data_IF_449080016688
#
_entry.id   IF_449080016688
#
_cell.length_a   1.000
_cell.length_b   1.000
_cell.length_c   1.000
_cell.angle_alpha   90.00
_cell.angle_beta   90.00
_cell.angle_gamma   90.00
#
_symmetry.space_group_name_H-M   'P 1'
#
loop_
_entity.id
_entity.type
_entity.pdbx_description
1 polymer ?
2 polymer ?
3 polymer ?
4 polymer ?
5 non-polymer ?
6 water ?
#
# COMPACT_ATOMS: atom_id res chain seq x y z
N UNK A 34 19.11 -4.08 13.52
CA UNK A 34 19.04 -5.14 12.46
C UNK A 34 17.89 -4.87 11.47
N UNK A 35 16.95 -5.80 11.36
CA UNK A 35 15.84 -5.69 10.42
C UNK A 35 14.46 -5.52 11.07
N UNK A 36 14.44 -5.38 12.39
CA UNK A 36 13.18 -5.21 13.12
C UNK A 36 13.17 -3.92 13.89
N UNK A 37 11.98 -3.33 14.04
CA UNK A 37 11.83 -2.11 14.80
C UNK A 37 12.13 -2.44 16.27
N UNK A 38 12.86 -1.57 16.94
CA UNK A 38 13.20 -1.78 18.33
C UNK A 38 11.96 -1.59 19.19
N UNK A 39 11.50 -2.67 19.82
CA UNK A 39 10.32 -2.61 20.67
C UNK A 39 10.67 -2.52 22.14
N UNK A 40 11.97 -2.36 22.44
CA UNK A 40 12.39 -2.27 23.84
C UNK A 40 12.14 -0.90 24.46
N UNK A 41 10.88 -0.63 24.74
CA UNK A 41 10.46 0.64 25.35
C UNK A 41 9.53 0.27 26.50
N UNK A 42 9.39 1.16 27.48
CA UNK A 42 8.54 0.86 28.61
C UNK A 42 7.06 0.91 28.26
N UNK A 43 6.75 1.50 27.12
CA UNK A 43 5.38 1.64 26.68
C UNK A 43 5.28 1.22 25.22
N UNK A 44 4.30 0.38 24.87
CA UNK A 44 4.14 -0.03 23.49
C UNK A 44 3.77 1.21 22.69
N UNK A 45 2.84 2.00 23.24
CA UNK A 45 2.43 3.21 22.57
C UNK A 45 0.98 3.61 22.78
N UNK A 46 0.63 4.78 22.27
CA UNK A 46 -0.70 5.34 22.35
C UNK A 46 -1.58 4.83 21.18
N UNK A 47 -2.87 4.65 21.44
CA UNK A 47 -3.80 4.19 20.41
C UNK A 47 -5.09 4.99 20.45
N UNK A 48 -5.38 5.69 19.36
CA UNK A 48 -6.61 6.48 19.27
C UNK A 48 -7.63 5.77 18.39
N UNK A 49 -8.84 5.62 18.90
CA UNK A 49 -9.91 5.01 18.13
C UNK A 49 -10.99 6.06 17.99
N UNK A 50 -11.31 6.46 16.76
CA UNK A 50 -12.36 7.43 16.56
C UNK A 50 -13.57 6.65 16.02
N UNK A 51 -14.59 6.54 16.85
CA UNK A 51 -15.80 5.79 16.52
C UNK A 51 -16.99 6.70 16.19
N UNK A 52 -17.23 6.91 14.90
CA UNK A 52 -18.32 7.77 14.44
C UNK A 52 -19.57 6.97 14.01
N UNK A 53 -20.65 7.11 14.78
CA UNK A 53 -21.90 6.39 14.53
C UNK A 53 -23.04 7.29 14.02
N UNK A 54 -23.19 8.44 14.64
CA UNK A 54 -24.26 9.39 14.30
C UNK A 54 -23.73 10.64 13.63
N UNK A 55 -24.41 11.06 12.56
CA UNK A 55 -23.97 12.25 11.82
C UNK A 55 -25.05 13.32 11.69
N UNK A 56 -24.62 14.57 11.61
CA UNK A 56 -25.55 15.68 11.47
C UNK A 56 -26.39 15.51 10.21
N UNK A 57 -27.71 15.63 10.39
CA UNK A 57 -28.69 15.51 9.33
C UNK A 57 -28.34 16.25 8.04
N UNK A 58 -27.55 17.32 8.16
CA UNK A 58 -27.15 18.11 6.99
C UNK A 58 -26.15 17.37 6.10
N UNK A 59 -25.47 16.36 6.66
CA UNK A 59 -24.49 15.61 5.90
C UNK A 59 -25.17 14.53 5.07
N UNK A 60 -26.38 14.15 5.49
CA UNK A 60 -27.14 13.13 4.80
C UNK A 60 -26.65 11.72 4.98
N UNK A 61 -25.70 11.51 5.89
CA UNK A 61 -25.13 10.18 6.13
C UNK A 61 -25.93 9.40 7.18
N UNK A 62 -26.14 8.12 6.93
CA UNK A 62 -26.91 7.30 7.86
C UNK A 62 -26.16 6.77 9.07
N UNK A 63 -26.93 6.32 10.07
CA UNK A 63 -26.35 5.77 11.28
C UNK A 63 -25.58 4.49 10.96
N UNK A 64 -24.31 4.45 11.36
CA UNK A 64 -23.46 3.31 11.11
C UNK A 64 -23.61 2.20 12.15
N UNK A 65 -24.78 1.59 12.18
CA UNK A 65 -25.07 0.52 13.12
C UNK A 65 -23.99 -0.55 13.02
N UNK A 66 -23.65 -1.14 14.16
CA UNK A 66 -22.64 -2.17 14.18
C UNK A 66 -21.26 -1.62 14.47
N UNK A 67 -21.09 -0.31 14.31
CA UNK A 67 -19.77 0.25 14.57
C UNK A 67 -19.36 0.18 16.04
N UNK A 68 -20.34 -0.04 16.93
CA UNK A 68 -20.03 -0.15 18.36
C UNK A 68 -19.35 -1.48 18.67
N UNK A 69 -19.80 -2.56 18.02
CA UNK A 69 -19.16 -3.86 18.24
C UNK A 69 -17.71 -3.75 17.77
N UNK A 70 -17.51 -3.11 16.63
CA UNK A 70 -16.17 -2.93 16.09
C UNK A 70 -15.25 -2.27 17.10
N UNK A 71 -15.68 -1.09 17.58
CA UNK A 71 -14.89 -0.32 18.54
C UNK A 71 -14.58 -1.06 19.85
N UNK A 72 -15.52 -1.86 20.34
CA UNK A 72 -15.28 -2.59 21.58
C UNK A 72 -14.29 -3.70 21.32
N UNK A 73 -14.49 -4.39 20.20
CA UNK A 73 -13.60 -5.49 19.82
C UNK A 73 -12.19 -4.95 19.58
N UNK A 74 -12.09 -3.83 18.87
CA UNK A 74 -10.79 -3.24 18.60
C UNK A 74 -10.12 -2.85 19.90
N UNK A 75 -10.91 -2.31 20.83
CA UNK A 75 -10.43 -1.88 22.14
C UNK A 75 -9.70 -3.02 22.87
N UNK A 76 -10.36 -4.17 22.95
CA UNK A 76 -9.79 -5.32 23.62
C UNK A 76 -8.52 -5.82 22.93
N UNK A 77 -8.55 -5.90 21.61
CA UNK A 77 -7.39 -6.35 20.86
C UNK A 77 -6.18 -5.48 21.09
N UNK A 78 -6.32 -4.19 20.76
CA UNK A 78 -5.20 -3.29 20.91
C UNK A 78 -4.74 -3.11 22.33
N UNK A 79 -5.64 -3.39 23.28
CA UNK A 79 -5.30 -3.29 24.69
C UNK A 79 -4.38 -4.49 24.97
N UNK A 80 -4.77 -5.66 24.48
CA UNK A 80 -4.01 -6.90 24.66
C UNK A 80 -2.62 -6.81 24.07
N UNK A 81 -2.47 -6.02 23.00
CA UNK A 81 -1.16 -5.87 22.39
C UNK A 81 -0.29 -5.05 23.32
N UNK A 82 -0.92 -4.20 24.12
CA UNK A 82 -0.17 -3.36 25.05
C UNK A 82 -0.34 -1.88 24.82
N UNK A 83 -1.27 -1.52 23.94
CA UNK A 83 -1.55 -0.11 23.63
C UNK A 83 -2.39 0.55 24.70
N UNK A 84 -2.17 1.84 24.91
CA UNK A 84 -2.96 2.60 25.87
C UNK A 84 -4.02 3.24 24.99
N UNK A 85 -5.15 2.55 24.83
CA UNK A 85 -6.21 3.04 23.96
C UNK A 85 -7.34 3.82 24.64
N UNK A 86 -7.81 4.84 23.93
CA UNK A 86 -8.91 5.69 24.37
C UNK A 86 -9.87 5.84 23.17
N UNK A 87 -11.17 5.76 23.42
CA UNK A 87 -12.17 5.86 22.37
C UNK A 87 -12.93 7.19 22.40
N UNK A 88 -13.08 7.81 21.23
CA UNK A 88 -13.79 9.08 21.10
C UNK A 88 -14.97 8.83 20.17
N UNK A 89 -16.17 9.22 20.60
CA UNK A 89 -17.36 8.99 19.79
C UNK A 89 -17.91 10.23 19.08
N UNK A 90 -18.52 9.98 17.92
CA UNK A 90 -19.12 11.02 17.09
C UNK A 90 -18.36 12.33 17.09
N UNK A 91 -17.10 12.28 16.65
CA UNK A 91 -16.26 13.47 16.61
C UNK A 91 -16.52 14.37 15.41
N UNK A 92 -16.33 15.66 15.60
CA UNK A 92 -16.51 16.64 14.54
C UNK A 92 -15.16 16.71 13.84
N UNK A 93 -15.15 17.17 12.59
CA UNK A 93 -13.91 17.25 11.86
C UNK A 93 -12.85 18.01 12.66
N UNK A 94 -13.28 19.05 13.37
CA UNK A 94 -12.33 19.83 14.16
C UNK A 94 -11.81 18.99 15.31
N UNK A 95 -12.70 18.21 15.92
CA UNK A 95 -12.33 17.36 17.04
C UNK A 95 -11.26 16.36 16.62
N UNK A 96 -11.51 15.68 15.50
CA UNK A 96 -10.58 14.70 14.96
C UNK A 96 -9.22 15.33 14.70
N UNK A 97 -9.23 16.48 14.05
CA UNK A 97 -7.99 17.19 13.75
C UNK A 97 -7.20 17.51 15.01
N UNK A 98 -7.89 18.10 15.98
CA UNK A 98 -7.27 18.47 17.24
C UNK A 98 -6.76 17.24 17.98
N UNK A 99 -7.60 16.22 18.01
CA UNK A 99 -7.29 14.96 18.69
C UNK A 99 -5.92 14.44 18.25
N UNK A 100 -5.73 14.37 16.93
CA UNK A 100 -4.48 13.89 16.37
C UNK A 100 -3.35 14.90 16.50
N UNK A 101 -3.65 16.19 16.34
CA UNK A 101 -2.61 17.19 16.48
C UNK A 101 -2.02 17.11 17.91
N UNK A 102 -2.89 17.11 18.91
CA UNK A 102 -2.48 17.03 20.32
C UNK A 102 -1.68 15.76 20.57
N UNK A 103 -2.11 14.65 19.98
CA UNK A 103 -1.42 13.39 20.17
C UNK A 103 0.00 13.47 19.62
N UNK A 104 0.15 14.11 18.47
CA UNK A 104 1.45 14.24 17.83
C UNK A 104 2.36 15.19 18.61
N UNK A 105 1.78 15.95 19.54
CA UNK A 105 2.56 16.89 20.32
C UNK A 105 2.98 16.33 21.67
N UNK A 106 2.44 15.16 22.02
CA UNK A 106 2.80 14.52 23.28
C UNK A 106 4.25 14.04 23.16
N UNK A 107 4.79 13.48 24.23
CA UNK A 107 6.17 12.99 24.23
C UNK A 107 6.17 11.47 24.12
N UNK A 108 6.62 10.97 22.98
CA UNK A 108 6.66 9.55 22.71
C UNK A 108 8.04 8.94 22.94
N UNK A 109 8.90 9.66 23.66
CA UNK A 109 10.25 9.16 23.93
C UNK A 109 10.32 7.74 24.51
N UNK A 110 9.32 7.36 25.31
CA UNK A 110 9.33 6.04 25.91
C UNK A 110 8.30 5.09 25.33
N UNK A 111 7.81 5.42 24.12
CA UNK A 111 6.84 4.58 23.44
C UNK A 111 7.52 3.92 22.24
N UNK A 112 7.07 2.73 21.89
CA UNK A 112 7.65 2.02 20.77
C UNK A 112 7.04 2.46 19.43
N UNK A 113 5.78 2.87 19.47
CA UNK A 113 5.11 3.28 18.24
C UNK A 113 3.84 4.05 18.53
N UNK A 114 3.01 4.21 17.49
CA UNK A 114 1.75 4.92 17.62
C UNK A 114 0.70 4.24 16.74
N UNK A 115 -0.55 4.30 17.15
CA UNK A 115 -1.62 3.69 16.37
C UNK A 115 -2.92 4.49 16.46
N UNK A 116 -3.60 4.60 15.34
CA UNK A 116 -4.88 5.31 15.26
C UNK A 116 -5.82 4.47 14.40
N UNK A 117 -7.06 4.34 14.86
CA UNK A 117 -8.08 3.58 14.15
C UNK A 117 -9.23 4.52 13.88
N UNK A 118 -9.68 4.59 12.62
CA UNK A 118 -10.80 5.45 12.24
C UNK A 118 -11.97 4.60 11.72
N UNK A 119 -13.13 4.72 12.35
CA UNK A 119 -14.34 3.98 11.94
C UNK A 119 -15.38 5.01 11.53
N UNK A 120 -15.74 5.08 10.25
CA UNK A 120 -16.71 6.10 9.83
C UNK A 120 -17.15 5.96 8.37
N UNK A 121 -17.89 6.96 7.90
CA UNK A 121 -18.33 7.03 6.52
C UNK A 121 -17.13 7.70 5.84
N UNK A 122 -17.05 7.59 4.53
CA UNK A 122 -15.93 8.23 3.86
C UNK A 122 -16.01 8.19 2.34
N UNK A 123 -15.07 8.90 1.72
CA UNK A 123 -14.97 8.97 0.27
C UNK A 123 -13.48 8.93 -0.06
N UNK A 124 -13.16 8.96 -1.34
CA UNK A 124 -11.77 8.91 -1.79
C UNK A 124 -10.92 9.97 -1.08
N UNK A 125 -9.90 9.50 -0.36
CA UNK A 125 -8.96 10.38 0.34
C UNK A 125 -9.51 11.18 1.53
N UNK A 126 -10.81 11.07 1.79
CA UNK A 126 -11.41 11.82 2.89
C UNK A 126 -12.23 10.94 3.83
N UNK A 127 -12.43 11.44 5.04
CA UNK A 127 -13.20 10.71 6.04
C UNK A 127 -14.22 11.65 6.71
N UNK A 128 -15.38 11.12 7.05
CA UNK A 128 -16.43 11.93 7.68
C UNK A 128 -16.35 12.14 9.18
N UNK A 129 -16.67 13.36 9.59
CA UNK A 129 -16.74 13.71 11.00
C UNK A 129 -18.25 13.71 11.15
N UNK A 130 -18.81 14.14 12.28
CA UNK A 130 -20.26 14.11 12.36
C UNK A 130 -20.83 15.28 11.55
N UNK A 131 -19.99 16.27 11.31
CA UNK A 131 -20.39 17.50 10.62
C UNK A 131 -19.92 17.70 9.18
N UNK A 132 -19.14 16.77 8.64
CA UNK A 132 -18.67 16.95 7.27
C UNK A 132 -17.51 16.03 6.95
N UNK A 133 -16.67 16.41 5.99
CA UNK A 133 -15.53 15.59 5.61
C UNK A 133 -14.21 16.32 5.82
N UNK A 134 -13.16 15.55 6.09
CA UNK A 134 -11.82 16.10 6.29
C UNK A 134 -10.81 15.19 5.60
N UNK A 135 -9.73 15.76 5.07
CA UNK A 135 -8.69 14.99 4.38
C UNK A 135 -7.88 14.07 5.31
N UNK A 136 -7.86 12.78 5.01
CA UNK A 136 -7.10 11.82 5.80
C UNK A 136 -5.64 12.26 5.85
N UNK A 137 -5.21 12.89 4.77
CA UNK A 137 -3.85 13.40 4.61
C UNK A 137 -3.50 14.32 5.75
N UNK A 138 -4.41 15.24 6.08
CA UNK A 138 -4.17 16.20 7.15
C UNK A 138 -4.16 15.59 8.55
N UNK A 139 -4.93 14.52 8.72
CA UNK A 139 -4.98 13.86 10.02
C UNK A 139 -3.63 13.20 10.32
N UNK A 140 -3.05 12.60 9.30
CA UNK A 140 -1.79 11.88 9.44
C UNK A 140 -0.49 12.66 9.31
N UNK A 141 -0.47 13.71 8.50
CA UNK A 141 0.78 14.44 8.32
C UNK A 141 1.30 15.10 9.59
N UNK A 142 0.51 15.05 10.66
CA UNK A 142 0.90 15.61 11.94
C UNK A 142 2.03 14.78 12.54
N UNK A 143 2.13 13.53 12.09
CA UNK A 143 3.15 12.62 12.59
C UNK A 143 4.37 12.51 11.70
N UNK A 144 4.47 13.35 10.68
CA UNK A 144 5.63 13.33 9.80
C UNK A 144 6.89 13.43 10.67
N UNK A 145 7.97 12.83 10.22
CA UNK A 145 9.20 12.85 10.99
C UNK A 145 9.66 14.23 11.41
N UNK A 146 9.32 15.23 10.61
CA UNK A 146 9.74 16.60 10.91
C UNK A 146 8.70 17.33 11.74
N UNK A 147 7.63 16.64 12.12
CA UNK A 147 6.58 17.27 12.90
C UNK A 147 6.28 16.53 14.20
N UNK A 148 7.06 15.49 14.44
CA UNK A 148 6.90 14.67 15.62
C UNK A 148 8.22 13.95 15.84
N UNK A 149 9.20 14.69 16.37
CA UNK A 149 10.53 14.14 16.62
C UNK A 149 10.54 12.89 17.48
N UNK A 150 9.65 12.80 18.47
CA UNK A 150 9.67 11.62 19.34
C UNK A 150 9.16 10.32 18.75
N UNK A 151 8.60 10.36 17.53
CA UNK A 151 8.14 9.14 16.87
C UNK A 151 9.00 8.91 15.65
N UNK A 152 10.12 9.62 15.58
CA UNK A 152 11.04 9.48 14.47
C UNK A 152 11.66 8.09 14.49
N UNK A 153 11.64 7.44 13.33
CA UNK A 153 12.18 6.08 13.18
C UNK A 153 11.34 5.01 13.88
N UNK A 154 10.14 5.42 14.29
CA UNK A 154 9.20 4.50 14.96
C UNK A 154 7.98 4.42 14.06
N UNK A 155 7.33 3.25 14.03
CA UNK A 155 6.13 3.02 13.21
C UNK A 155 4.86 3.79 13.60
N UNK A 156 4.23 4.40 12.59
CA UNK A 156 2.99 5.15 12.77
C UNK A 156 1.93 4.33 12.07
N UNK A 157 0.97 3.79 12.83
CA UNK A 157 -0.06 2.94 12.24
C UNK A 157 -1.46 3.52 12.19
N UNK A 158 -2.12 3.37 11.04
CA UNK A 158 -3.47 3.86 10.84
C UNK A 158 -4.36 2.80 10.20
N UNK A 159 -5.44 2.46 10.87
CA UNK A 159 -6.36 1.48 10.33
C UNK A 159 -7.61 2.27 9.99
N UNK A 160 -8.00 2.27 8.72
CA UNK A 160 -9.18 3.02 8.30
C UNK A 160 -10.30 2.18 7.75
N UNK A 161 -11.42 2.14 8.46
CA UNK A 161 -12.62 1.41 8.01
C UNK A 161 -13.57 2.48 7.47
N UNK A 162 -13.61 2.64 6.15
CA UNK A 162 -14.46 3.67 5.53
C UNK A 162 -14.51 3.48 4.01
N UNK A 163 -15.57 3.95 3.38
CA UNK A 163 -15.69 3.81 1.92
C UNK A 163 -14.66 4.70 1.25
N UNK A 164 -14.33 4.39 0.00
CA UNK A 164 -13.35 5.17 -0.75
C UNK A 164 -13.88 5.44 -2.13
N UNK A 165 -15.20 5.34 -2.27
CA UNK A 165 -15.85 5.55 -3.55
C UNK A 165 -17.11 4.72 -3.59
N UNK A 166 -17.69 4.56 -4.78
CA UNK A 166 -18.93 3.80 -4.91
C UNK A 166 -18.87 2.64 -5.88
N UNK A 167 -17.68 2.10 -6.13
CA UNK A 167 -17.56 0.97 -7.03
C UNK A 167 -17.86 -0.33 -6.27
N UNK A 168 -18.51 -1.26 -6.96
CA UNK A 168 -18.87 -2.55 -6.37
C UNK A 168 -18.01 -3.66 -6.98
N UNK A 169 -17.52 -4.56 -6.13
CA UNK A 169 -16.72 -5.68 -6.58
C UNK A 169 -17.66 -6.89 -6.67
N UNK A 170 -18.14 -7.17 -7.88
CA UNK A 170 -19.07 -8.26 -8.11
C UNK A 170 -18.48 -9.65 -7.91
N UNK A 171 -17.15 -9.73 -7.84
CA UNK A 171 -16.51 -11.01 -7.64
C UNK A 171 -16.46 -11.91 -8.86
N UNK A 172 -15.90 -13.11 -8.68
CA UNK A 172 -15.75 -14.10 -9.74
C UNK A 172 -15.50 -15.44 -9.05
N UNK A 173 -15.77 -16.56 -9.72
CA UNK A 173 -15.55 -17.88 -9.10
C UNK A 173 -14.20 -18.53 -9.41
N UNK B 6 19.84 11.36 8.38
CA UNK B 6 18.72 12.08 7.70
C UNK B 6 17.74 11.07 7.06
N UNK B 7 16.49 11.06 7.53
CA UNK B 7 15.50 10.11 6.99
C UNK B 7 14.28 10.83 6.40
N UNK B 8 13.58 10.19 5.44
CA UNK B 8 12.40 10.78 4.81
C UNK B 8 11.31 11.12 5.83
N UNK B 9 10.73 12.30 5.71
CA UNK B 9 9.70 12.71 6.64
C UNK B 9 8.43 11.88 6.45
N UNK B 10 8.35 11.15 5.36
CA UNK B 10 7.17 10.31 5.08
C UNK B 10 7.38 8.84 5.45
N UNK B 11 8.58 8.53 5.92
CA UNK B 11 8.94 7.15 6.29
C UNK B 11 8.28 6.64 7.57
N UNK B 12 8.17 5.32 7.65
CA UNK B 12 7.62 4.63 8.81
C UNK B 12 6.12 4.73 9.08
N UNK B 13 5.34 4.95 8.01
CA UNK B 13 3.89 5.01 8.13
C UNK B 13 3.29 3.73 7.53
N UNK B 14 2.18 3.27 8.09
CA UNK B 14 1.51 2.12 7.52
C UNK B 14 0.02 2.38 7.57
N UNK B 15 -0.62 2.33 6.42
CA UNK B 15 -2.05 2.55 6.34
C UNK B 15 -2.69 1.23 6.00
N UNK B 16 -3.63 0.81 6.82
CA UNK B 16 -4.32 -0.44 6.57
C UNK B 16 -5.77 -0.08 6.27
N UNK B 17 -6.10 0.14 4.99
CA UNK B 17 -7.47 0.48 4.61
C UNK B 17 -8.37 -0.76 4.51
N UNK B 18 -9.64 -0.62 4.85
CA UNK B 18 -10.58 -1.74 4.80
C UNK B 18 -10.94 -2.12 3.36
N UNK B 19 -10.64 -1.24 2.41
CA UNK B 19 -10.95 -1.51 1.01
C UNK B 19 -10.03 -0.78 0.03
N UNK B 20 -10.08 -1.15 -1.24
CA UNK B 20 -9.24 -0.52 -2.25
C UNK B 20 -9.83 0.80 -2.76
N UNK B 21 -8.97 1.69 -3.30
CA UNK B 21 -9.38 3.00 -3.83
C UNK B 21 -10.55 2.95 -4.82
N UNK B 22 -11.53 3.83 -4.61
CA UNK B 22 -12.67 3.88 -5.49
C UNK B 22 -13.79 2.92 -5.15
N UNK B 23 -13.57 2.06 -4.16
CA UNK B 23 -14.57 1.07 -3.78
C UNK B 23 -15.34 1.28 -2.48
N UNK B 24 -16.42 0.51 -2.34
CA UNK B 24 -17.26 0.55 -1.15
C UNK B 24 -16.56 -0.28 -0.09
N UNK B 25 -17.07 -0.19 1.13
CA UNK B 25 -16.54 -0.96 2.24
C UNK B 25 -17.79 -1.51 2.92
N UNK B 26 -17.83 -2.81 3.15
CA UNK B 26 -19.02 -3.41 3.76
C UNK B 26 -19.04 -3.53 5.27
N UNK B 27 -20.25 -3.45 5.82
CA UNK B 27 -20.48 -3.54 7.25
C UNK B 27 -21.80 -4.21 7.56
N UNK B 28 -21.76 -5.37 8.19
CA UNK B 28 -23.00 -6.03 8.56
C UNK B 28 -23.45 -5.36 9.86
N UNK B 29 -24.67 -4.79 9.90
CA UNK B 29 -25.20 -4.11 11.09
C UNK B 29 -25.26 -4.91 12.37
N UNK B 30 -25.37 -6.23 12.23
CA UNK B 30 -25.45 -7.08 13.41
C UNK B 30 -24.15 -7.64 13.93
N UNK B 31 -23.13 -7.71 13.08
CA UNK B 31 -21.84 -8.28 13.48
C UNK B 31 -20.69 -7.28 13.42
N UNK B 32 -20.89 -6.21 12.67
CA UNK B 32 -19.83 -5.20 12.54
C UNK B 32 -19.23 -5.26 11.17
N UNK B 33 -18.41 -4.27 10.82
CA UNK B 33 -17.78 -4.25 9.50
C UNK B 33 -16.90 -5.48 9.25
N UNK B 34 -16.83 -5.88 8.00
CA UNK B 34 -16.03 -7.03 7.60
C UNK B 34 -14.57 -6.87 8.02
N UNK B 35 -13.96 -5.78 7.59
CA UNK B 35 -12.55 -5.51 7.87
C UNK B 35 -12.18 -5.62 9.34
N UNK B 36 -13.03 -5.12 10.23
CA UNK B 36 -12.74 -5.17 11.65
C UNK B 36 -12.95 -6.56 12.26
N UNK B 37 -14.01 -7.25 11.86
CA UNK B 37 -14.25 -8.60 12.38
C UNK B 37 -13.00 -9.45 12.10
N UNK B 38 -12.51 -9.33 10.87
CA UNK B 38 -11.34 -10.07 10.41
C UNK B 38 -10.07 -9.64 11.12
N UNK B 39 -9.84 -8.35 11.17
CA UNK B 39 -8.65 -7.81 11.83
C UNK B 39 -8.54 -8.32 13.27
N UNK B 40 -9.66 -8.30 13.99
CA UNK B 40 -9.65 -8.77 15.37
C UNK B 40 -9.46 -10.28 15.49
N UNK B 41 -10.05 -11.07 14.60
CA UNK B 41 -9.88 -12.53 14.69
C UNK B 41 -8.38 -12.83 14.59
N UNK B 42 -7.76 -12.36 13.52
CA UNK B 42 -6.33 -12.58 13.31
C UNK B 42 -5.47 -12.03 14.45
N UNK B 43 -5.77 -10.83 14.92
CA UNK B 43 -4.99 -10.24 16.00
C UNK B 43 -5.07 -10.94 17.35
N UNK B 44 -6.27 -11.37 17.74
CA UNK B 44 -6.42 -12.05 19.02
C UNK B 44 -5.84 -13.44 18.94
N UNK B 45 -5.47 -13.85 17.72
CA UNK B 45 -4.91 -15.17 17.51
C UNK B 45 -3.41 -15.19 17.20
N UNK B 46 -2.93 -14.16 16.51
CA UNK B 46 -1.50 -14.08 16.12
C UNK B 46 -0.89 -12.69 16.28
N UNK B 47 -1.59 -11.79 16.95
CA UNK B 47 -1.07 -10.45 17.13
C UNK B 47 0.32 -10.39 17.76
N UNK B 48 0.64 -11.40 18.56
CA UNK B 48 1.94 -11.41 19.24
C UNK B 48 3.00 -12.34 18.68
N UNK B 49 2.68 -13.10 17.66
CA UNK B 49 3.67 -14.00 17.07
C UNK B 49 3.92 -13.80 15.58
N UNK B 50 3.14 -12.93 14.93
CA UNK B 50 3.34 -12.68 13.50
C UNK B 50 3.75 -11.24 13.19
N UNK B 51 4.52 -11.07 12.13
CA UNK B 51 4.95 -9.73 11.71
C UNK B 51 3.68 -9.00 11.20
N UNK B 52 3.64 -7.67 11.33
CA UNK B 52 2.46 -6.91 10.91
C UNK B 52 1.95 -7.25 9.51
N UNK B 53 2.85 -7.26 8.52
CA UNK B 53 2.46 -7.56 7.15
C UNK B 53 1.87 -8.97 7.00
N UNK B 54 2.36 -9.91 7.79
CA UNK B 54 1.82 -11.27 7.76
C UNK B 54 0.40 -11.24 8.30
N UNK B 55 0.19 -10.44 9.34
CA UNK B 55 -1.13 -10.33 9.94
C UNK B 55 -2.13 -9.70 8.98
N UNK B 56 -1.76 -8.55 8.43
CA UNK B 56 -2.63 -7.84 7.50
C UNK B 56 -2.91 -8.64 6.22
N UNK B 57 -1.97 -9.51 5.86
CA UNK B 57 -2.14 -10.33 4.67
C UNK B 57 -3.21 -11.39 4.94
N UNK B 58 -3.18 -11.98 6.14
CA UNK B 58 -4.15 -12.99 6.49
C UNK B 58 -5.52 -12.34 6.61
N UNK B 59 -5.52 -11.05 6.93
CA UNK B 59 -6.75 -10.27 7.06
C UNK B 59 -7.38 -10.08 5.68
N UNK B 60 -6.54 -9.76 4.69
CA UNK B 60 -7.00 -9.57 3.32
C UNK B 60 -7.68 -10.85 2.87
N UNK B 61 -7.02 -11.97 3.12
CA UNK B 61 -7.55 -13.27 2.74
C UNK B 61 -8.89 -13.60 3.41
N UNK B 62 -8.98 -13.39 4.73
CA UNK B 62 -10.21 -13.67 5.45
C UNK B 62 -11.37 -12.82 4.93
N UNK B 63 -11.11 -11.55 4.70
CA UNK B 63 -12.13 -10.62 4.19
C UNK B 63 -12.60 -11.06 2.81
N UNK B 64 -11.65 -11.35 1.94
CA UNK B 64 -11.94 -11.76 0.58
C UNK B 64 -12.63 -13.12 0.46
N UNK B 65 -12.42 -13.99 1.45
CA UNK B 65 -13.01 -15.31 1.42
C UNK B 65 -14.25 -15.58 2.26
N UNK B 66 -14.24 -15.16 3.52
CA UNK B 66 -15.37 -15.43 4.41
C UNK B 66 -16.56 -14.48 4.33
N UNK B 67 -16.48 -13.45 3.50
CA UNK B 67 -17.59 -12.50 3.40
C UNK B 67 -18.18 -12.33 2.01
N UNK B 68 -19.48 -12.02 2.00
CA UNK B 68 -20.22 -11.78 0.76
C UNK B 68 -21.51 -11.06 1.14
N UNK B 69 -21.73 -9.91 0.54
CA UNK B 69 -22.92 -9.13 0.86
C UNK B 69 -24.24 -9.86 0.65
N UNK B 70 -25.19 -9.53 1.52
CA UNK B 70 -26.52 -10.09 1.47
C UNK B 70 -27.46 -8.90 1.50
N UNK B 71 -28.36 -8.82 0.53
CA UNK B 71 -29.29 -7.70 0.46
C UNK B 71 -30.49 -8.02 -0.42
N UNK B 72 -31.65 -7.49 -0.05
CA UNK B 72 -32.86 -7.71 -0.82
C UNK B 72 -32.83 -6.80 -2.05
N UNK B 73 -31.73 -6.07 -2.20
CA UNK B 73 -31.52 -5.17 -3.32
C UNK B 73 -30.59 -5.90 -4.29
N UNK B 74 -31.12 -6.36 -5.43
CA UNK B 74 -30.30 -7.07 -6.42
C UNK B 74 -28.98 -6.39 -6.79
N UNK B 75 -28.95 -5.07 -6.79
CA UNK B 75 -27.73 -4.35 -7.14
C UNK B 75 -26.60 -4.52 -6.12
N UNK B 76 -26.95 -4.66 -4.84
CA UNK B 76 -25.96 -4.82 -3.79
C UNK B 76 -25.90 -6.27 -3.29
N UNK B 77 -26.43 -7.18 -4.09
CA UNK B 77 -26.46 -8.57 -3.70
C UNK B 77 -25.18 -9.33 -4.08
N UNK B 78 -24.69 -10.12 -3.14
CA UNK B 78 -23.49 -10.94 -3.34
C UNK B 78 -22.22 -10.23 -3.78
N UNK B 79 -21.93 -9.06 -3.23
CA UNK B 79 -20.72 -8.33 -3.60
C UNK B 79 -19.55 -8.74 -2.72
N UNK B 80 -18.33 -8.52 -3.20
CA UNK B 80 -17.13 -8.89 -2.45
C UNK B 80 -16.25 -7.71 -2.06
N UNK B 81 -15.24 -7.98 -1.23
CA UNK B 81 -14.34 -6.92 -0.77
C UNK B 81 -12.93 -7.41 -0.52
N UNK B 82 -11.96 -6.53 -0.73
CA UNK B 82 -10.54 -6.84 -0.52
C UNK B 82 -9.89 -5.62 0.13
N UNK B 83 -9.23 -5.82 1.28
CA UNK B 83 -8.61 -4.66 1.95
C UNK B 83 -7.42 -4.15 1.16
N UNK B 84 -6.81 -3.08 1.64
CA UNK B 84 -5.67 -2.44 0.97
C UNK B 84 -4.62 -1.97 1.96
N UNK B 85 -3.45 -2.59 1.93
CA UNK B 85 -2.37 -2.21 2.84
C UNK B 85 -1.32 -1.36 2.15
N UNK B 86 -1.06 -0.17 2.70
CA UNK B 86 -0.04 0.73 2.16
C UNK B 86 1.08 0.87 3.19
N UNK B 87 2.25 0.33 2.88
CA UNK B 87 3.37 0.38 3.82
C UNK B 87 4.58 1.18 3.37
N UNK B 88 5.01 2.10 4.23
CA UNK B 88 6.20 2.92 4.02
C UNK B 88 7.12 2.51 5.16
N UNK B 89 6.84 1.36 5.78
CA UNK B 89 7.67 0.89 6.89
C UNK B 89 9.09 0.55 6.40
N UNK B 90 10.07 0.68 7.28
CA UNK B 90 11.46 0.41 6.92
C UNK B 90 12.07 -0.82 7.62
N UNK B 91 11.28 -1.45 8.49
CA UNK B 91 11.70 -2.65 9.23
C UNK B 91 10.51 -3.56 9.42
N UNK B 92 10.74 -4.74 9.99
CA UNK B 92 9.68 -5.69 10.28
C UNK B 92 9.11 -5.29 11.65
N UNK B 93 7.81 -5.44 11.82
CA UNK B 93 7.17 -5.04 13.07
C UNK B 93 6.49 -6.19 13.80
N UNK B 94 6.88 -6.35 15.06
CA UNK B 94 6.33 -7.38 15.92
C UNK B 94 5.87 -6.73 17.21
N UNK B 95 4.68 -7.10 17.67
CA UNK B 95 4.13 -6.54 18.90
C UNK B 95 4.53 -7.37 20.11
N UNK B 96 5.83 -7.51 20.36
CA UNK B 96 6.27 -8.29 21.52
C UNK B 96 7.77 -8.21 21.81
N UNK B 97 8.14 -8.71 22.99
CA UNK B 97 9.53 -8.73 23.45
C UNK B 97 10.13 -7.34 23.68
N UNK C 34 -2.98 -23.67 4.13
CA UNK C 34 -1.64 -23.13 3.74
C UNK C 34 -1.66 -21.60 3.67
N UNK C 35 -0.53 -20.97 3.97
CA UNK C 35 -0.44 -19.52 3.99
C UNK C 35 0.47 -18.94 2.90
N UNK C 36 0.82 -19.77 1.91
CA UNK C 36 1.69 -19.34 0.83
C UNK C 36 1.09 -19.58 -0.55
N UNK C 37 1.43 -18.72 -1.50
CA UNK C 37 0.95 -18.88 -2.87
C UNK C 37 1.60 -20.13 -3.41
N UNK C 38 0.82 -20.92 -4.14
CA UNK C 38 1.32 -22.16 -4.74
C UNK C 38 2.28 -21.79 -5.89
N UNK C 39 3.52 -22.23 -5.77
CA UNK C 39 4.55 -21.94 -6.77
C UNK C 39 4.90 -23.16 -7.62
N UNK C 40 4.08 -24.20 -7.55
CA UNK C 40 4.33 -25.42 -8.29
C UNK C 40 3.67 -25.38 -9.67
N UNK C 41 4.23 -24.53 -10.53
CA UNK C 41 3.73 -24.40 -11.88
C UNK C 41 4.90 -24.66 -12.83
N UNK C 42 4.57 -25.06 -14.05
CA UNK C 42 5.58 -25.33 -15.05
C UNK C 42 6.60 -24.19 -15.09
N UNK C 43 6.12 -22.95 -14.92
CA UNK C 43 7.01 -21.79 -14.94
C UNK C 43 6.61 -20.70 -13.97
N UNK C 44 7.60 -19.88 -13.58
CA UNK C 44 7.36 -18.78 -12.64
C UNK C 44 6.40 -17.76 -13.24
N UNK C 45 6.59 -17.43 -14.51
CA UNK C 45 5.71 -16.47 -15.15
C UNK C 45 6.38 -15.45 -16.06
N UNK C 46 5.56 -14.56 -16.60
CA UNK C 46 6.03 -13.53 -17.50
C UNK C 46 6.38 -12.25 -16.76
N UNK C 47 7.41 -11.55 -17.25
CA UNK C 47 7.81 -10.27 -16.67
C UNK C 47 7.94 -9.27 -17.82
N UNK C 48 7.02 -8.32 -17.88
CA UNK C 48 7.03 -7.30 -18.92
C UNK C 48 7.67 -6.01 -18.42
N UNK C 49 8.67 -5.52 -19.14
CA UNK C 49 9.34 -4.28 -18.77
C UNK C 49 9.12 -3.20 -19.84
N UNK C 50 8.55 -2.07 -19.44
CA UNK C 50 8.33 -0.96 -20.37
C UNK C 50 9.34 0.12 -20.01
N UNK C 51 10.35 0.27 -20.86
CA UNK C 51 11.42 1.24 -20.62
C UNK C 51 11.26 2.50 -21.49
N UNK C 52 10.56 3.50 -20.97
CA UNK C 52 10.34 4.74 -21.69
C UNK C 52 11.41 5.79 -21.39
N UNK C 53 12.26 6.05 -22.37
CA UNK C 53 13.36 7.00 -22.23
C UNK C 53 13.11 8.31 -22.96
N UNK C 54 12.62 8.23 -24.19
CA UNK C 54 12.36 9.41 -25.00
C UNK C 54 10.88 9.76 -25.13
N UNK C 55 10.57 11.05 -25.02
CA UNK C 55 9.18 11.50 -25.11
C UNK C 55 8.98 12.61 -26.13
N UNK C 56 7.80 12.64 -26.75
CA UNK C 56 7.49 13.68 -27.73
C UNK C 56 7.65 15.05 -27.09
N UNK C 57 8.18 16.00 -27.85
CA UNK C 57 8.39 17.36 -27.37
C UNK C 57 7.16 18.01 -26.72
N UNK C 58 5.98 17.80 -27.30
CA UNK C 58 4.74 18.37 -26.78
C UNK C 58 4.41 18.02 -25.34
N UNK C 59 5.01 16.96 -24.81
CA UNK C 59 4.72 16.55 -23.43
C UNK C 59 5.51 17.38 -22.42
N UNK C 60 6.55 18.06 -22.89
CA UNK C 60 7.35 18.86 -21.99
C UNK C 60 8.27 18.00 -21.14
N UNK C 61 8.24 16.69 -21.39
CA UNK C 61 9.08 15.75 -20.64
C UNK C 61 10.45 15.60 -21.29
N UNK C 62 11.48 15.40 -20.47
CA UNK C 62 12.82 15.26 -21.00
C UNK C 62 13.32 13.83 -21.10
N UNK C 63 14.52 13.66 -21.65
CA UNK C 63 15.12 12.34 -21.78
C UNK C 63 15.43 11.81 -20.39
N UNK C 64 15.06 10.57 -20.13
CA UNK C 64 15.31 9.99 -18.82
C UNK C 64 16.64 9.24 -18.80
N UNK C 65 17.74 9.99 -18.77
CA UNK C 65 19.06 9.38 -18.73
C UNK C 65 19.20 8.47 -17.50
N UNK C 66 19.75 7.28 -17.72
CA UNK C 66 19.91 6.32 -16.64
C UNK C 66 18.85 5.23 -16.65
N UNK C 67 17.86 5.35 -17.54
CA UNK C 67 16.80 4.36 -17.59
C UNK C 67 17.23 3.08 -18.28
N UNK C 68 18.22 3.16 -19.16
CA UNK C 68 18.71 1.98 -19.84
C UNK C 68 19.44 1.09 -18.82
N UNK C 69 20.19 1.70 -17.91
CA UNK C 69 20.88 0.91 -16.87
C UNK C 69 19.82 0.19 -16.04
N UNK C 70 18.76 0.90 -15.70
CA UNK C 70 17.67 0.33 -14.92
C UNK C 70 17.06 -0.87 -15.60
N UNK C 71 16.72 -0.72 -16.88
CA UNK C 71 16.11 -1.81 -17.63
C UNK C 71 17.06 -3.01 -17.71
N UNK C 72 18.33 -2.72 -17.96
CA UNK C 72 19.36 -3.76 -18.07
C UNK C 72 19.45 -4.56 -16.76
N UNK C 73 19.64 -3.84 -15.65
CA UNK C 73 19.75 -4.45 -14.33
C UNK C 73 18.47 -5.21 -13.95
N UNK C 74 17.32 -4.62 -14.25
CA UNK C 74 16.04 -5.24 -13.94
C UNK C 74 15.87 -6.57 -14.69
N UNK C 75 16.14 -6.53 -15.98
CA UNK C 75 16.01 -7.71 -16.85
C UNK C 75 16.92 -8.84 -16.40
N UNK C 76 18.19 -8.52 -16.13
CA UNK C 76 19.12 -9.53 -15.69
C UNK C 76 18.63 -10.11 -14.36
N UNK C 77 18.14 -9.23 -13.50
CA UNK C 77 17.64 -9.61 -12.20
C UNK C 77 16.41 -10.54 -12.25
N UNK C 78 15.39 -10.16 -13.00
CA UNK C 78 14.17 -10.97 -13.11
C UNK C 78 14.31 -12.25 -13.92
N UNK C 79 15.24 -12.27 -14.87
CA UNK C 79 15.47 -13.47 -15.67
C UNK C 79 16.08 -14.46 -14.67
N UNK C 80 16.99 -13.94 -13.85
CA UNK C 80 17.68 -14.72 -12.84
C UNK C 80 16.71 -15.31 -11.81
N UNK C 81 15.57 -14.67 -11.64
CA UNK C 81 14.57 -15.17 -10.69
C UNK C 81 13.76 -16.30 -11.32
N UNK C 82 13.78 -16.38 -12.64
CA UNK C 82 13.03 -17.42 -13.33
C UNK C 82 11.90 -16.91 -14.21
N UNK C 83 11.80 -15.59 -14.36
CA UNK C 83 10.77 -14.98 -15.19
C UNK C 83 11.13 -14.96 -16.67
N UNK C 84 10.11 -14.97 -17.53
CA UNK C 84 10.32 -14.85 -18.97
C UNK C 84 10.20 -13.35 -19.17
N UNK C 85 11.34 -12.65 -19.15
CA UNK C 85 11.31 -11.21 -19.30
C UNK C 85 11.32 -10.71 -20.74
N UNK C 86 10.46 -9.73 -21.01
CA UNK C 86 10.32 -9.10 -22.32
C UNK C 86 10.51 -7.60 -22.10
N UNK C 87 11.34 -6.95 -22.91
CA UNK C 87 11.56 -5.51 -22.75
C UNK C 87 11.07 -4.67 -23.94
N UNK C 88 10.19 -3.71 -23.65
CA UNK C 88 9.65 -2.80 -24.65
C UNK C 88 10.24 -1.42 -24.41
N UNK C 89 10.53 -0.68 -25.47
CA UNK C 89 11.14 0.64 -25.33
C UNK C 89 10.40 1.77 -26.04
N UNK C 90 10.42 2.96 -25.45
CA UNK C 90 9.74 4.16 -25.96
C UNK C 90 8.34 3.87 -26.52
N UNK C 91 7.45 3.45 -25.62
CA UNK C 91 6.08 3.10 -25.97
C UNK C 91 5.06 4.23 -25.88
N UNK C 92 4.14 4.25 -26.83
CA UNK C 92 3.08 5.24 -26.84
C UNK C 92 2.07 4.77 -25.80
N UNK C 93 1.15 5.63 -25.42
CA UNK C 93 0.13 5.25 -24.45
C UNK C 93 -0.70 4.10 -25.02
N UNK C 94 -0.96 4.17 -26.32
CA UNK C 94 -1.74 3.15 -27.00
C UNK C 94 -1.01 1.82 -26.96
N UNK C 95 0.30 1.88 -27.19
CA UNK C 95 1.12 0.67 -27.17
C UNK C 95 1.07 0.00 -25.80
N UNK C 96 1.29 0.76 -24.74
CA UNK C 96 1.27 0.22 -23.38
C UNK C 96 -0.09 -0.45 -23.05
N UNK C 97 -1.18 0.22 -23.37
CA UNK C 97 -2.50 -0.34 -23.12
C UNK C 97 -2.70 -1.66 -23.87
N UNK C 98 -2.45 -1.63 -25.17
CA UNK C 98 -2.61 -2.79 -26.02
C UNK C 98 -1.71 -3.96 -25.61
N UNK C 99 -0.45 -3.64 -25.41
CA UNK C 99 0.58 -4.59 -24.99
C UNK C 99 0.15 -5.30 -23.70
N UNK C 100 -0.32 -4.56 -22.71
CA UNK C 100 -0.75 -5.18 -21.45
C UNK C 100 -2.11 -5.87 -21.57
N UNK C 101 -2.94 -5.41 -22.51
CA UNK C 101 -4.24 -6.04 -22.72
C UNK C 101 -4.04 -7.44 -23.30
N UNK C 102 -3.17 -7.52 -24.32
CA UNK C 102 -2.89 -8.78 -24.97
C UNK C 102 -2.20 -9.75 -24.03
N UNK C 103 -1.36 -9.23 -23.15
CA UNK C 103 -0.68 -10.08 -22.19
C UNK C 103 -1.74 -10.69 -21.27
N UNK C 104 -2.75 -9.91 -20.93
CA UNK C 104 -3.80 -10.42 -20.05
C UNK C 104 -4.70 -11.44 -20.74
N UNK C 105 -4.64 -11.48 -22.07
CA UNK C 105 -5.45 -12.41 -22.86
C UNK C 105 -4.70 -13.68 -23.21
N UNK C 106 -3.41 -13.72 -22.87
CA UNK C 106 -2.58 -14.89 -23.09
C UNK C 106 -2.97 -15.95 -22.06
N UNK C 107 -2.49 -17.17 -22.23
CA UNK C 107 -2.81 -18.25 -21.31
C UNK C 107 -1.75 -18.34 -20.21
N UNK C 108 -2.16 -18.07 -18.96
CA UNK C 108 -1.22 -18.09 -17.83
C UNK C 108 -1.36 -19.33 -16.94
N UNK C 109 -2.22 -20.26 -17.35
CA UNK C 109 -2.49 -21.49 -16.61
C UNK C 109 -1.28 -22.16 -16.00
N UNK C 110 -0.20 -22.24 -16.77
CA UNK C 110 1.02 -22.90 -16.34
C UNK C 110 2.05 -21.97 -15.68
N UNK C 111 1.64 -20.77 -15.30
CA UNK C 111 2.54 -19.82 -14.66
C UNK C 111 2.10 -19.58 -13.22
N UNK C 112 3.08 -19.33 -12.34
CA UNK C 112 2.79 -19.09 -10.93
C UNK C 112 2.31 -17.66 -10.68
N UNK C 113 2.82 -16.71 -11.46
CA UNK C 113 2.43 -15.31 -11.31
C UNK C 113 2.74 -14.46 -12.55
N UNK C 114 2.49 -13.16 -12.42
CA UNK C 114 2.74 -12.20 -13.49
C UNK C 114 3.45 -11.00 -12.88
N UNK C 115 4.38 -10.40 -13.63
CA UNK C 115 5.10 -9.23 -13.13
C UNK C 115 5.24 -8.20 -14.25
N UNK C 116 5.09 -6.93 -13.89
CA UNK C 116 5.21 -5.86 -14.86
C UNK C 116 5.95 -4.69 -14.20
N UNK C 117 6.98 -4.20 -14.88
CA UNK C 117 7.77 -3.08 -14.39
C UNK C 117 7.59 -1.87 -15.31
N UNK C 118 7.31 -0.71 -14.73
CA UNK C 118 7.11 0.52 -15.50
C UNK C 118 8.16 1.57 -15.17
N UNK C 119 8.95 1.95 -16.18
CA UNK C 119 10.01 2.94 -16.03
C UNK C 119 9.70 4.14 -16.94
N UNK C 120 9.25 5.23 -16.35
CA UNK C 120 8.91 6.41 -17.15
C UNK C 120 8.64 7.63 -16.27
N UNK C 121 8.15 8.70 -16.91
CA UNK C 121 7.79 9.92 -16.20
C UNK C 121 6.37 9.66 -15.70
N UNK C 122 5.98 10.36 -14.65
CA UNK C 122 4.66 10.16 -14.12
C UNK C 122 4.19 11.32 -13.27
N UNK C 123 2.89 11.33 -13.01
CA UNK C 123 2.26 12.33 -12.17
C UNK C 123 1.27 11.54 -11.35
N UNK C 124 0.68 12.13 -10.32
CA UNK C 124 -0.22 11.34 -9.50
C UNK C 124 -1.29 10.56 -10.24
N UNK C 125 -1.31 9.25 -10.00
CA UNK C 125 -2.27 8.32 -10.59
C UNK C 125 -2.12 8.03 -12.08
N UNK C 126 -1.11 8.63 -12.71
CA UNK C 126 -0.91 8.42 -14.13
C UNK C 126 0.55 8.20 -14.50
N UNK C 127 0.78 7.62 -15.66
CA UNK C 127 2.14 7.42 -16.12
C UNK C 127 2.23 7.86 -17.59
N UNK C 128 3.40 8.39 -17.96
CA UNK C 128 3.62 8.89 -19.29
C UNK C 128 4.06 7.90 -20.35
N UNK C 129 3.48 8.05 -21.54
CA UNK C 129 3.87 7.26 -22.71
C UNK C 129 4.64 8.34 -23.46
N UNK C 130 5.24 8.05 -24.62
CA UNK C 130 5.95 9.14 -25.30
C UNK C 130 4.88 10.08 -25.82
N UNK C 131 3.70 9.50 -25.99
CA UNK C 131 2.45 10.10 -26.46
C UNK C 131 1.94 11.17 -25.49
N UNK C 132 1.80 10.78 -24.23
CA UNK C 132 1.29 11.65 -23.19
C UNK C 132 1.06 10.91 -21.90
N UNK C 133 -0.11 11.11 -21.28
CA UNK C 133 -0.42 10.48 -20.01
C UNK C 133 -1.60 9.49 -20.00
N UNK C 134 -1.45 8.41 -19.24
CA UNK C 134 -2.52 7.41 -19.12
C UNK C 134 -2.62 6.89 -17.68
N UNK C 135 -3.84 6.68 -17.18
CA UNK C 135 -4.11 6.19 -15.82
C UNK C 135 -3.50 4.84 -15.51
N UNK C 136 -2.75 4.76 -14.41
CA UNK C 136 -2.14 3.49 -14.02
C UNK C 136 -3.24 2.48 -13.71
N UNK C 137 -4.39 2.96 -13.26
CA UNK C 137 -5.49 2.05 -12.96
C UNK C 137 -5.99 1.33 -14.21
N UNK C 138 -6.04 2.02 -15.34
CA UNK C 138 -6.52 1.38 -16.56
C UNK C 138 -5.55 0.37 -17.12
N UNK C 139 -4.26 0.59 -16.90
CA UNK C 139 -3.24 -0.34 -17.37
C UNK C 139 -3.38 -1.65 -16.60
N UNK C 140 -3.37 -1.57 -15.27
CA UNK C 140 -3.47 -2.75 -14.41
C UNK C 140 -4.83 -3.42 -14.37
N UNK C 141 -5.89 -2.71 -14.74
CA UNK C 141 -7.24 -3.26 -14.71
C UNK C 141 -7.40 -4.48 -15.61
N UNK C 142 -6.56 -4.57 -16.64
CA UNK C 142 -6.62 -5.69 -17.58
C UNK C 142 -6.42 -7.05 -16.90
N UNK C 143 -5.77 -7.05 -15.74
CA UNK C 143 -5.51 -8.31 -15.06
C UNK C 143 -6.42 -8.62 -13.88
N UNK C 144 -7.55 -7.93 -13.77
CA UNK C 144 -8.49 -8.17 -12.68
C UNK C 144 -8.98 -9.61 -12.80
N UNK C 145 -9.38 -10.19 -11.68
CA UNK C 145 -9.84 -11.57 -11.69
C UNK C 145 -10.93 -11.91 -12.70
N UNK C 146 -11.77 -10.93 -13.07
CA UNK C 146 -12.84 -11.21 -14.01
C UNK C 146 -12.47 -10.95 -15.48
N UNK C 147 -11.27 -10.42 -15.72
CA UNK C 147 -10.83 -10.11 -17.09
C UNK C 147 -9.56 -10.87 -17.48
N UNK C 148 -9.15 -11.81 -16.63
CA UNK C 148 -7.96 -12.62 -16.87
C UNK C 148 -8.06 -13.86 -15.99
N UNK C 149 -9.04 -14.71 -16.27
CA UNK C 149 -9.26 -15.92 -15.47
C UNK C 149 -8.05 -16.80 -15.21
N UNK C 150 -7.09 -16.80 -16.13
CA UNK C 150 -5.92 -17.65 -15.96
C UNK C 150 -4.92 -17.21 -14.90
N UNK C 151 -5.06 -16.00 -14.38
CA UNK C 151 -4.16 -15.50 -13.33
C UNK C 151 -4.91 -15.39 -12.01
N UNK C 152 -6.17 -15.84 -12.02
CA UNK C 152 -7.02 -15.79 -10.84
C UNK C 152 -6.31 -16.51 -9.69
N UNK C 153 -6.34 -15.89 -8.51
CA UNK C 153 -5.70 -16.45 -7.30
C UNK C 153 -4.18 -16.50 -7.44
N UNK C 154 -3.64 -15.79 -8.42
CA UNK C 154 -2.20 -15.75 -8.61
C UNK C 154 -1.76 -14.30 -8.41
N UNK C 155 -0.61 -14.10 -7.74
CA UNK C 155 -0.14 -12.73 -7.53
C UNK C 155 0.19 -11.99 -8.82
N UNK C 156 -0.20 -10.72 -8.87
CA UNK C 156 0.02 -9.85 -10.03
C UNK C 156 0.83 -8.65 -9.53
N UNK C 157 2.12 -8.64 -9.85
CA UNK C 157 3.03 -7.60 -9.40
C UNK C 157 3.33 -6.45 -10.36
N UNK C 158 3.31 -5.23 -9.83
CA UNK C 158 3.62 -4.07 -10.64
C UNK C 158 4.63 -3.20 -9.91
N UNK C 159 5.81 -3.04 -10.50
CA UNK C 159 6.86 -2.22 -9.91
C UNK C 159 6.85 -0.92 -10.70
N UNK C 160 6.74 0.21 -10.03
CA UNK C 160 6.65 1.47 -10.74
C UNK C 160 7.64 2.56 -10.38
N UNK C 161 8.52 2.85 -11.33
CA UNK C 161 9.50 3.90 -11.18
C UNK C 161 9.01 5.07 -12.01
N UNK C 162 8.38 6.02 -11.34
CA UNK C 162 7.83 7.21 -12.00
C UNK C 162 7.40 8.19 -10.91
N UNK C 163 7.37 9.48 -11.25
CA UNK C 163 6.96 10.48 -10.27
C UNK C 163 5.45 10.41 -10.00
N UNK C 164 5.02 11.00 -8.90
CA UNK C 164 3.61 10.95 -8.55
C UNK C 164 3.14 12.31 -8.07
N UNK C 165 3.89 13.34 -8.46
CA UNK C 165 3.58 14.69 -8.05
C UNK C 165 4.89 15.45 -8.04
N UNK C 166 4.90 16.65 -7.48
CA UNK C 166 6.13 17.42 -7.46
C UNK C 166 6.58 17.83 -6.06
N UNK C 167 6.10 17.12 -5.05
CA UNK C 167 6.49 17.42 -3.68
C UNK C 167 7.89 16.87 -3.39
N UNK C 168 8.65 17.61 -2.60
CA UNK C 168 10.00 17.21 -2.22
C UNK C 168 10.03 16.80 -0.76
N UNK C 169 10.79 15.77 -0.44
CA UNK C 169 10.91 15.31 0.94
C UNK C 169 12.24 15.87 1.46
N UNK C 170 12.17 16.87 2.34
CA UNK C 170 13.39 17.49 2.87
C UNK C 170 14.17 16.67 3.88
N UNK C 171 13.52 15.70 4.50
CA UNK C 171 14.20 14.87 5.47
C UNK C 171 14.33 15.49 6.85
N UNK C 172 14.94 14.75 7.78
CA UNK C 172 15.11 15.23 9.15
C UNK C 172 16.27 14.44 9.81
N UNK C 173 16.73 14.93 10.96
CA UNK C 173 17.84 14.34 11.75
C UNK C 173 19.17 15.04 11.45
N UNK D 6 -16.80 -17.33 -4.51
CA UNK D 6 -16.31 -16.16 -5.29
C UNK D 6 -15.11 -15.44 -4.68
N UNK D 7 -14.32 -14.78 -5.52
CA UNK D 7 -13.14 -14.03 -5.11
C UNK D 7 -13.18 -12.60 -5.67
N UNK D 8 -12.69 -11.61 -4.89
CA UNK D 8 -12.66 -10.20 -5.30
C UNK D 8 -11.88 -10.01 -6.59
N UNK D 9 -12.41 -9.20 -7.51
CA UNK D 9 -11.71 -8.97 -8.78
C UNK D 9 -10.43 -8.17 -8.55
N UNK D 10 -10.45 -7.27 -7.57
CA UNK D 10 -9.29 -6.44 -7.27
C UNK D 10 -8.27 -7.12 -6.35
N UNK D 11 -8.48 -8.40 -6.06
CA UNK D 11 -7.59 -9.13 -5.16
C UNK D 11 -6.33 -9.72 -5.81
N UNK D 12 -5.31 -9.90 -4.98
CA UNK D 12 -4.02 -10.47 -5.36
C UNK D 12 -3.13 -9.59 -6.22
N UNK D 13 -3.27 -8.28 -6.07
CA UNK D 13 -2.42 -7.34 -6.78
C UNK D 13 -1.45 -6.77 -5.76
N UNK D 14 -0.28 -6.35 -6.22
CA UNK D 14 0.69 -5.71 -5.34
C UNK D 14 1.36 -4.62 -6.17
N UNK D 15 1.32 -3.40 -5.65
CA UNK D 15 1.92 -2.28 -6.36
C UNK D 15 3.09 -1.72 -5.56
N UNK D 16 4.30 -1.91 -6.06
CA UNK D 16 5.47 -1.38 -5.39
C UNK D 16 5.85 -0.09 -6.11
N UNK D 17 5.50 1.04 -5.52
CA UNK D 17 5.82 2.34 -6.10
C UNK D 17 7.13 2.90 -5.56
N UNK D 18 7.91 3.47 -6.47
CA UNK D 18 9.21 4.05 -6.11
C UNK D 18 9.11 5.19 -5.09
N UNK D 19 7.92 5.80 -4.98
CA UNK D 19 7.75 6.92 -4.07
C UNK D 19 6.29 7.02 -3.59
N UNK D 20 6.03 7.93 -2.64
CA UNK D 20 4.68 8.10 -2.10
C UNK D 20 3.81 9.08 -2.90
N UNK D 21 2.48 8.94 -2.80
CA UNK D 21 1.56 9.83 -3.52
C UNK D 21 1.98 11.29 -3.45
N UNK D 22 1.86 11.99 -4.58
CA UNK D 22 2.17 13.41 -4.63
C UNK D 22 3.63 13.85 -4.59
N UNK D 23 4.56 12.90 -4.58
CA UNK D 23 5.98 13.25 -4.53
C UNK D 23 6.78 12.89 -5.77
N UNK D 24 7.96 13.49 -5.87
CA UNK D 24 8.90 13.25 -6.96
C UNK D 24 9.56 11.90 -6.70
N UNK D 25 10.24 11.39 -7.71
CA UNK D 25 10.98 10.13 -7.60
C UNK D 25 12.34 10.46 -8.19
N UNK D 26 13.41 10.06 -7.52
CA UNK D 26 14.76 10.36 -7.98
C UNK D 26 15.51 9.36 -8.84
N UNK D 27 16.27 9.90 -9.79
CA UNK D 27 17.04 9.09 -10.74
C UNK D 27 18.41 9.69 -11.05
N UNK D 28 19.45 8.90 -10.87
CA UNK D 28 20.81 9.35 -11.17
C UNK D 28 21.15 8.95 -12.60
N UNK D 29 21.38 9.93 -13.48
CA UNK D 29 21.72 9.69 -14.89
C UNK D 29 22.84 8.68 -15.07
N UNK D 30 23.78 8.67 -14.13
CA UNK D 30 24.90 7.74 -14.21
C UNK D 30 24.74 6.39 -13.55
N UNK D 31 23.87 6.29 -12.55
CA UNK D 31 23.69 5.01 -11.85
C UNK D 31 22.26 4.46 -11.96
N UNK D 32 21.33 5.30 -12.40
CA UNK D 32 19.95 4.87 -12.53
C UNK D 32 19.12 5.41 -11.38
N UNK D 33 17.82 5.10 -11.37
CA UNK D 33 16.96 5.57 -10.31
C UNK D 33 17.28 4.88 -9.00
N UNK D 34 17.02 5.56 -7.88
CA UNK D 34 17.30 5.03 -6.55
C UNK D 34 16.53 3.75 -6.27
N UNK D 35 15.23 3.78 -6.53
CA UNK D 35 14.36 2.65 -6.30
C UNK D 35 14.84 1.41 -7.06
N UNK D 36 15.14 1.58 -8.35
CA UNK D 36 15.60 0.45 -9.16
C UNK D 36 16.94 -0.10 -8.68
N UNK D 37 17.88 0.80 -8.34
CA UNK D 37 19.17 0.36 -7.83
C UNK D 37 18.93 -0.52 -6.60
N UNK D 38 18.16 0.01 -5.65
CA UNK D 38 17.86 -0.70 -4.42
C UNK D 38 17.14 -2.02 -4.64
N UNK D 39 16.07 -2.00 -5.42
CA UNK D 39 15.30 -3.21 -5.70
C UNK D 39 16.20 -4.35 -6.18
N UNK D 40 17.02 -4.07 -7.19
CA UNK D 40 17.92 -5.07 -7.73
C UNK D 40 18.94 -5.54 -6.71
N UNK D 41 19.53 -4.58 -6.00
CA UNK D 41 20.53 -4.89 -4.99
C UNK D 41 19.99 -5.88 -3.96
N UNK D 42 18.76 -5.68 -3.51
CA UNK D 42 18.16 -6.58 -2.53
C UNK D 42 17.75 -7.92 -3.15
N UNK D 43 17.23 -7.89 -4.37
CA UNK D 43 16.80 -9.13 -5.03
C UNK D 43 17.95 -10.10 -5.32
N UNK D 44 19.13 -9.56 -5.60
CA UNK D 44 20.30 -10.39 -5.88
C UNK D 44 20.74 -11.18 -4.65
N UNK D 45 20.60 -10.55 -3.49
CA UNK D 45 20.99 -11.18 -2.23
C UNK D 45 19.89 -12.04 -1.61
N UNK D 46 18.65 -11.59 -1.69
CA UNK D 46 17.57 -12.34 -1.06
C UNK D 46 16.34 -12.69 -1.89
N UNK D 47 16.36 -12.39 -3.19
CA UNK D 47 15.22 -12.69 -4.04
C UNK D 47 14.70 -14.12 -3.94
N UNK D 48 15.51 -15.03 -3.44
CA UNK D 48 15.08 -16.42 -3.35
C UNK D 48 14.91 -17.04 -1.97
N UNK D 49 15.15 -16.26 -0.92
CA UNK D 49 15.00 -16.76 0.44
C UNK D 49 14.14 -15.88 1.35
N UNK D 50 13.59 -14.79 0.81
CA UNK D 50 12.75 -13.90 1.60
C UNK D 50 11.39 -13.68 0.95
N UNK D 51 10.40 -13.34 1.76
CA UNK D 51 9.03 -13.10 1.29
C UNK D 51 8.98 -11.73 0.60
N UNK D 52 8.08 -11.57 -0.36
CA UNK D 52 7.99 -10.32 -1.11
C UNK D 52 7.94 -9.05 -0.24
N UNK D 53 7.21 -9.09 0.88
CA UNK D 53 7.13 -7.91 1.74
C UNK D 53 8.42 -7.64 2.51
N UNK D 54 9.16 -8.69 2.84
CA UNK D 54 10.43 -8.52 3.55
C UNK D 54 11.41 -7.85 2.62
N UNK D 55 11.35 -8.22 1.36
CA UNK D 55 12.21 -7.66 0.34
C UNK D 55 11.89 -6.18 0.15
N UNK D 56 10.62 -5.87 -0.14
CA UNK D 56 10.22 -4.50 -0.37
C UNK D 56 10.46 -3.60 0.83
N UNK D 57 10.28 -4.14 2.04
CA UNK D 57 10.53 -3.37 3.24
C UNK D 57 12.03 -3.04 3.32
N UNK D 58 12.88 -4.00 3.00
CA UNK D 58 14.31 -3.72 3.02
C UNK D 58 14.63 -2.70 1.92
N UNK D 59 13.86 -2.71 0.85
CA UNK D 59 14.05 -1.76 -0.24
C UNK D 59 13.68 -0.37 0.26
N UNK D 60 12.59 -0.29 1.03
CA UNK D 60 12.17 0.99 1.58
C UNK D 60 13.31 1.56 2.41
N UNK D 61 13.84 0.72 3.30
CA UNK D 61 14.92 1.09 4.19
C UNK D 61 16.20 1.53 3.45
N UNK D 62 16.56 0.82 2.40
CA UNK D 62 17.77 1.18 1.66
C UNK D 62 17.61 2.49 0.89
N UNK D 63 16.45 2.70 0.28
CA UNK D 63 16.24 3.93 -0.46
C UNK D 63 16.22 5.11 0.50
N UNK D 64 15.62 4.90 1.66
CA UNK D 64 15.50 5.94 2.68
C UNK D 64 16.83 6.35 3.32
N UNK D 65 17.68 5.38 3.63
CA UNK D 65 18.95 5.67 4.26
C UNK D 65 20.14 5.89 3.34
N UNK D 66 20.24 5.12 2.26
CA UNK D 66 21.37 5.21 1.35
C UNK D 66 21.39 6.39 0.35
N UNK D 67 20.23 6.94 0.02
CA UNK D 67 20.23 8.03 -0.96
C UNK D 67 19.86 9.42 -0.49
N UNK D 68 20.56 10.40 -1.07
CA UNK D 68 20.35 11.82 -0.80
C UNK D 68 20.71 12.51 -2.11
N UNK D 69 19.84 13.39 -2.59
CA UNK D 69 20.08 14.07 -3.86
C UNK D 69 21.16 15.13 -3.82
N UNK D 70 21.79 15.35 -4.98
CA UNK D 70 22.85 16.34 -5.13
C UNK D 70 22.53 17.16 -6.37
N UNK D 71 22.42 18.48 -6.21
CA UNK D 71 22.11 19.35 -7.32
C UNK D 71 22.73 20.73 -7.14
N UNK D 72 23.09 21.37 -8.25
CA UNK D 72 23.69 22.70 -8.20
C UNK D 72 22.62 23.71 -7.82
N UNK D 73 21.36 23.34 -8.06
CA UNK D 73 20.21 24.18 -7.75
C UNK D 73 19.79 23.89 -6.30
N UNK D 74 20.10 24.82 -5.37
CA UNK D 74 19.79 24.71 -3.94
C UNK D 74 18.37 24.21 -3.64
N UNK D 75 17.46 24.44 -4.58
CA UNK D 75 16.06 24.04 -4.42
C UNK D 75 15.89 22.52 -4.47
N UNK D 76 16.80 21.85 -5.19
CA UNK D 76 16.74 20.39 -5.37
C UNK D 76 17.83 19.53 -4.73
N UNK D 77 18.67 20.09 -3.86
CA UNK D 77 19.72 19.26 -3.28
C UNK D 77 19.51 18.79 -1.84
N UNK D 78 20.08 17.62 -1.56
CA UNK D 78 20.01 16.98 -0.25
C UNK D 78 18.57 16.60 0.11
N UNK D 79 17.82 16.13 -0.88
CA UNK D 79 16.44 15.72 -0.68
C UNK D 79 16.36 14.21 -0.49
N UNK D 80 15.30 13.74 0.17
CA UNK D 80 15.14 12.32 0.44
C UNK D 80 13.97 11.66 -0.28
N UNK D 81 13.87 10.34 -0.14
CA UNK D 81 12.80 9.59 -0.79
C UNK D 81 12.41 8.33 -0.01
N UNK D 82 11.13 7.98 -0.09
CA UNK D 82 10.62 6.77 0.56
C UNK D 82 9.61 6.11 -0.38
N UNK D 83 9.81 4.83 -0.72
CA UNK D 83 8.90 4.10 -1.61
C UNK D 83 7.57 3.83 -0.92
N UNK D 84 6.62 3.28 -1.68
CA UNK D 84 5.30 3.01 -1.17
C UNK D 84 4.80 1.66 -1.68
N UNK D 85 4.57 0.71 -0.77
CA UNK D 85 4.09 -0.61 -1.19
C UNK D 85 2.58 -0.72 -0.93
N UNK D 86 1.85 -1.14 -1.94
CA UNK D 86 0.40 -1.29 -1.82
C UNK D 86 0.09 -2.76 -2.05
N UNK D 87 -0.41 -3.44 -1.02
CA UNK D 87 -0.65 -4.86 -1.16
C UNK D 87 -2.09 -5.30 -1.00
N UNK D 88 -2.55 -6.07 -1.98
CA UNK D 88 -3.89 -6.65 -1.96
C UNK D 88 -3.66 -8.16 -1.97
N UNK D 89 -2.44 -8.57 -1.66
CA UNK D 89 -2.11 -9.98 -1.65
C UNK D 89 -2.85 -10.70 -0.52
N UNK D 90 -3.21 -11.95 -0.77
CA UNK D 90 -3.95 -12.75 0.21
C UNK D 90 -3.11 -13.90 0.76
N UNK D 91 -1.86 -14.00 0.32
CA UNK D 91 -0.96 -15.03 0.77
C UNK D 91 0.46 -14.48 0.81
N UNK D 92 1.38 -15.27 1.33
CA UNK D 92 2.78 -14.88 1.37
C UNK D 92 3.37 -15.33 0.03
N UNK D 93 4.27 -14.55 -0.54
CA UNK D 93 4.84 -14.90 -1.82
C UNK D 93 6.36 -15.11 -1.76
N UNK D 94 6.79 -16.30 -2.18
CA UNK D 94 8.20 -16.66 -2.23
C UNK D 94 8.51 -17.06 -3.68
N UNK D 95 9.63 -16.59 -4.23
CA UNK D 95 10.01 -16.89 -5.61
C UNK D 95 10.74 -18.23 -5.80
N UNK D 96 11.03 -18.91 -4.70
CA UNK D 96 11.73 -20.19 -4.78
C UNK D 96 10.75 -21.37 -4.67
N UNK D 97 11.27 -22.52 -4.24
CA UNK D 97 10.49 -23.75 -4.11
C UNK D 97 10.22 -24.30 -5.52
N UNK E 2 -26.54 -6.10 4.65
CA UNK E 2 -25.27 -5.38 4.82
C UNK E 2 -25.40 -3.95 4.33
N UNK E 3 -24.62 -3.05 4.96
CA UNK E 3 -24.63 -1.64 4.62
C UNK E 3 -23.26 -1.21 4.10
N UNK E 4 -23.18 0.01 3.56
CA UNK E 4 -21.92 0.52 3.03
C UNK E 4 -21.39 1.72 3.83
N UNK F 2 21.46 14.61 -9.55
CA UNK F 2 20.34 13.67 -9.80
C UNK F 2 19.19 14.43 -10.54
N UNK F 3 18.18 13.69 -11.01
CA UNK F 3 17.03 14.30 -11.64
C UNK F 3 15.71 13.73 -11.16
N UNK F 4 14.61 14.37 -11.58
CA UNK F 4 13.30 13.92 -11.15
C UNK F 4 12.45 13.30 -12.24
N UNK G 1 12.06 -12.44 15.88
CA UNK G 1 11.47 -13.74 15.44
C UNK G 1 12.13 -14.23 14.15
N UNK G 2 11.60 -15.30 13.58
CA UNK G 2 12.16 -15.83 12.36
C UNK G 2 11.10 -16.35 11.40
N UNK G 3 10.92 -15.65 10.29
CA UNK G 3 9.96 -16.06 9.27
C UNK G 3 10.27 -17.50 8.89
N UNK G 4 9.28 -18.37 8.98
CA UNK G 4 9.50 -19.76 8.64
C UNK G 4 8.58 -20.26 7.55
N UNK G 5 9.16 -20.74 6.45
CA UNK G 5 8.38 -21.26 5.34
C UNK G 5 7.67 -22.56 5.75
#
# INVERSE_FOLDING_TARGET
AKPDRSSFVPSLFSKKKKNVTMRSIKTTRDRVPTYQYNMNFEKLGKCIIINNKNFDKVTGMGVRNGTDKDAEALFKCFRSLGFDVIVYNDCSCAKMQDLLKKASEEDHTNAACFACILLSHGEENVIYGKDGVTPIKDLTAHFRGDRCKTLLEKPKLFFIQACRGTELDDGIQ
ANPRYKIPVEADFLFAYSTVPGYYSWRSPGRGSWFVQALCSILEEHGKDLEIMQILTRVNDRVARHFESQSDDPHFHEKKQIPCVVSMLTKELYFSQ
AKPDRSSFVPSLFSKKKKNVTMRSIKTTRDRVPTYQYNMNFEKLGKCIIINNKNFDKVTGMGVRNGTDKDAEALFKCFRSLGFDVIVYNDCSCAKMQDLLKKASEEDHTNAACFACILLSHGEENVIYGKDGVTPIKDLTAHFRGDRCKTLLEKPKLFFIQACRGTELDDGIQ
ANPRYKIPVEADFLFAYSTVPGYYSWRSPGRGSWFVQALCSILEEHGKDLEIMQILTRVNDRVARHFESQSDDPHFHEKKQIPCVVSMLTKELYFSQ
XDMQX
XDMQX
QGHGE
#
